data_IF_684716496502
#
_entry.id   IF_684716496502
#
_cell.length_a   1.000
_cell.length_b   1.000
_cell.length_c   1.000
_cell.angle_alpha   90.00
_cell.angle_beta   90.00
_cell.angle_gamma   90.00
#
_symmetry.space_group_name_H-M   'P 1'
#
loop_
_entity.id
_entity.type
_entity.pdbx_description
1 polymer ?
#
# COMPACT_ATOMS: atom_id res chain seq x y z
N UNK A 1 37.84 34.03 25.76
CA UNK A 1 37.25 32.57 26.12
C UNK A 1 36.32 33.60 24.84
N UNK A 2 35.64 34.61 25.18
CA UNK A 2 34.40 35.37 24.61
C UNK A 2 34.59 35.28 22.73
N UNK A 3 35.63 35.78 22.24
CA UNK A 3 35.91 36.16 21.17
C UNK A 3 36.03 35.24 20.18
N UNK A 4 36.18 33.94 21.05
CA UNK A 4 36.03 32.68 19.59
C UNK A 4 34.02 32.05 19.49
N UNK A 5 33.67 32.46 20.25
CA UNK A 5 31.50 32.12 20.16
C UNK A 5 31.26 33.10 19.20
N UNK A 6 31.35 34.35 18.91
CA UNK A 6 30.74 35.25 18.03
C UNK A 6 29.76 34.67 16.44
N UNK A 7 31.63 34.12 15.78
CA UNK A 7 31.81 33.81 14.52
C UNK A 7 30.51 32.75 14.36
N UNK A 8 30.74 31.74 15.30
CA UNK A 8 29.62 30.96 15.36
C UNK A 8 28.05 30.72 15.90
N UNK A 9 28.02 32.10 16.50
CA UNK A 9 26.79 32.73 16.72
C UNK A 9 26.03 33.33 15.88
N UNK A 10 26.85 34.07 14.75
CA UNK A 10 26.57 34.62 13.61
C UNK A 10 26.13 33.57 12.62
N UNK A 11 27.09 32.59 12.24
CA UNK A 11 26.16 31.54 11.70
C UNK A 11 25.50 30.77 11.68
N UNK A 12 24.82 30.15 13.34
CA UNK A 12 24.14 30.04 13.61
C UNK A 12 22.81 30.46 13.67
N UNK A 13 22.83 32.37 13.66
CA UNK A 13 21.34 33.27 13.43
C UNK A 13 21.12 33.04 11.74
N UNK A 14 22.74 32.69 11.18
CA UNK A 14 22.17 33.08 9.32
C UNK A 14 21.49 31.98 9.21
N UNK A 15 21.58 30.68 9.85
CA UNK A 15 21.41 29.00 8.90
C UNK A 15 19.94 29.17 9.95
N UNK A 16 19.50 29.49 10.70
CA UNK A 16 18.09 29.41 11.42
C UNK A 16 17.52 30.92 10.35
N UNK A 17 18.04 31.72 10.12
CA UNK A 17 16.93 32.54 9.18
C UNK A 17 17.35 32.03 7.89
N UNK A 18 18.08 31.36 7.40
CA UNK A 18 17.75 30.36 6.22
C UNK A 18 16.81 29.27 6.06
N UNK A 19 16.38 29.12 6.96
CA UNK A 19 15.31 27.94 7.77
C UNK A 19 14.01 28.51 7.75
N UNK A 20 13.98 29.61 8.64
CA UNK A 20 13.40 30.44 8.29
C UNK A 20 12.34 31.07 6.97
N UNK A 21 13.24 31.53 6.18
CA UNK A 21 12.80 31.96 4.73
C UNK A 21 12.23 30.80 3.76
N UNK A 22 13.46 29.47 4.09
CA UNK A 22 12.38 28.45 3.65
C UNK A 22 11.09 27.86 3.82
N UNK A 23 10.91 27.92 5.18
CA UNK A 23 9.74 27.58 5.35
C UNK A 23 8.63 28.54 5.05
N UNK A 24 8.52 29.77 5.09
CA UNK A 24 7.79 30.65 4.58
C UNK A 24 7.29 30.11 2.86
N UNK A 25 8.90 30.19 2.40
CA UNK A 25 8.54 29.71 1.12
C UNK A 25 7.73 28.63 0.82
N UNK A 26 7.96 27.78 1.05
CA UNK A 26 7.27 26.28 1.29
C UNK A 26 5.97 25.96 1.79
N UNK A 27 5.87 26.73 2.58
CA UNK A 27 4.62 26.80 3.53
C UNK A 27 3.59 27.58 3.07
N UNK A 28 4.16 28.89 2.57
CA UNK A 28 3.10 30.08 2.08
C UNK A 28 2.74 30.17 0.60
N UNK A 29 4.41 30.84 0.31
CA UNK A 29 4.45 31.28 -0.94
C UNK A 29 4.33 29.92 -2.21
N UNK A 30 5.16 29.23 -2.27
CA UNK A 30 4.65 28.05 -3.10
C UNK A 30 3.40 27.36 -3.08
N UNK A 31 2.63 27.03 -2.39
CA UNK A 31 1.26 26.38 -2.06
C UNK A 31 0.44 27.65 -3.15
N UNK A 32 0.42 28.93 -2.47
CA UNK A 32 0.07 29.93 -3.35
C UNK A 32 0.19 29.86 -4.20
N UNK A 33 1.07 29.89 -5.40
CA UNK A 33 2.20 30.19 -6.34
C UNK A 33 1.13 29.12 -7.61
N UNK A 34 1.05 27.98 -7.08
CA UNK A 34 0.91 26.49 -7.42
C UNK A 34 -0.78 26.81 -7.41
N UNK A 35 -1.54 26.90 -6.44
CA UNK A 35 -2.86 27.51 -6.37
C UNK A 35 -3.60 28.93 -8.01
N UNK A 36 -2.82 29.72 -7.74
CA UNK A 36 -2.66 30.81 -8.75
C UNK A 36 -2.81 30.25 -10.29
N UNK A 37 -1.78 29.53 -10.52
CA UNK A 37 -1.25 28.73 -11.80
C UNK A 37 -2.72 27.75 -12.23
N UNK A 38 -3.37 26.74 -11.14
CA UNK A 38 -4.79 26.05 -11.26
C UNK A 38 -5.43 26.62 -11.48
N UNK A 39 -5.87 27.83 -10.64
CA UNK A 39 -7.55 28.77 -10.99
C UNK A 39 -7.12 29.18 -12.39
N UNK A 40 -5.52 29.93 -12.80
CA UNK A 40 -5.96 30.75 -14.53
C UNK A 40 -6.31 29.10 -14.91
N UNK A 41 -6.23 28.48 -15.14
CA UNK A 41 -6.53 27.41 -15.70
C UNK A 41 -8.28 26.49 -15.79
N UNK A 42 -8.97 27.51 -15.26
CA UNK A 42 -10.23 27.16 -14.36
C UNK A 42 -10.84 26.19 -13.40
N UNK A 43 -9.44 25.92 -12.77
CA UNK A 43 -9.55 24.47 -12.11
C UNK A 43 -9.57 25.34 -10.40
N UNK A 44 -10.61 25.37 -9.61
CA UNK A 44 -10.85 26.13 -8.10
C UNK A 44 -10.78 24.74 -7.58
N UNK A 45 -11.40 25.23 -6.19
CA UNK A 45 -11.11 24.17 -5.29
C UNK A 45 -11.46 25.09 -3.83
N UNK A 46 -11.54 24.11 -2.82
CA UNK A 46 -11.94 24.60 -1.24
C UNK A 46 -10.49 26.04 -0.98
N UNK A 47 -11.34 26.87 -0.11
CA UNK A 47 -10.49 27.79 0.15
C UNK A 47 -9.32 27.44 1.08
N UNK A 48 -8.12 27.47 1.35
CA UNK A 48 -7.15 26.61 2.42
C UNK A 48 -7.58 27.60 3.74
N UNK A 49 -7.04 27.59 4.68
CA UNK A 49 -6.80 27.70 5.93
C UNK A 49 -5.49 28.54 6.18
N UNK A 50 -5.00 29.49 6.84
CA UNK A 50 -3.68 29.79 7.05
C UNK A 50 -2.70 29.10 7.35
N UNK A 51 -1.96 28.31 6.75
CA UNK A 51 -0.50 27.38 7.15
C UNK A 51 -1.08 25.78 6.88
N UNK A 52 -2.38 25.59 7.51
CA UNK A 52 -3.08 24.56 7.74
C UNK A 52 -3.72 23.88 6.38
N UNK A 53 -4.01 24.39 5.36
CA UNK A 53 -4.17 24.18 4.32
C UNK A 53 -6.14 24.07 4.76
N UNK A 54 -6.68 22.75 3.77
CA UNK A 54 -7.65 22.44 4.43
C UNK A 54 -7.87 21.53 5.40
N UNK A 55 -7.14 21.19 5.98
CA UNK A 55 -6.87 19.82 7.12
C UNK A 55 -8.27 20.49 8.24
N UNK A 56 -7.90 21.49 8.61
CA UNK A 56 -9.56 21.76 9.71
C UNK A 56 -10.93 21.89 9.28
N UNK A 57 -11.69 21.77 7.81
CA UNK A 57 -12.25 21.59 7.15
C UNK A 57 -12.32 20.23 6.80
N UNK A 58 -11.22 19.03 6.31
CA UNK A 58 -11.26 17.82 6.30
C UNK A 58 -11.96 17.42 7.85
N UNK A 59 -11.20 17.51 8.78
CA UNK A 59 -11.42 17.25 10.07
C UNK A 59 -13.32 17.59 10.49
N UNK A 60 -13.41 18.87 10.19
CA UNK A 60 -14.69 19.11 10.36
C UNK A 60 -15.48 17.97 9.62
N UNK A 61 -15.68 18.13 8.50
CA UNK A 61 -16.61 16.97 7.39
C UNK A 61 -16.41 15.58 8.15
N UNK A 62 -15.24 15.43 9.00
CA UNK A 62 -15.31 13.83 9.16
C UNK A 62 -16.01 13.85 10.78
N UNK A 63 -15.93 14.96 11.30
CA UNK A 63 -16.53 14.83 12.39
C UNK A 63 -18.31 15.15 12.30
N UNK A 64 -18.62 15.50 11.43
CA UNK A 64 -20.11 15.32 11.44
C UNK A 64 -20.23 14.35 10.65
N UNK A 65 -19.75 13.09 9.97
CA UNK A 65 -20.61 12.04 9.82
C UNK A 65 -20.55 11.07 11.04
N UNK A 66 -21.50 10.82 11.74
CA UNK A 66 -21.92 9.95 12.84
C UNK A 66 -21.68 8.66 12.51
N UNK A 67 -20.12 8.70 13.19
CA UNK A 67 -19.84 7.18 13.56
C UNK A 67 -20.57 6.06 14.51
N UNK A 68 -21.84 7.11 15.11
CA UNK A 68 -22.30 6.32 16.44
C UNK A 68 -23.26 5.61 15.67
N UNK A 69 -23.92 5.36 14.86
CA UNK A 69 -24.35 4.43 13.96
C UNK A 69 -24.32 3.01 13.91
N UNK A 70 -22.64 2.94 14.02
CA UNK A 70 -22.16 1.88 13.77
C UNK A 70 -21.43 1.48 15.40
N UNK A 71 -22.58 1.38 16.28
CA UNK A 71 -21.76 1.11 17.57
C UNK A 71 -21.92 -0.62 17.96
N UNK A 72 -21.30 -1.16 18.16
CA UNK A 72 -20.84 -2.87 18.26
C UNK A 72 -22.16 -3.25 18.64
N UNK A 73 -23.38 -2.95 18.66
CA UNK A 73 -24.43 -3.35 19.25
C UNK A 73 -25.76 -4.59 18.57
N UNK A 74 -25.37 -3.99 17.46
CA UNK A 74 -26.48 -4.22 16.36
C UNK A 74 -25.48 -4.84 14.72
N UNK A 75 -24.84 -6.33 14.95
CA UNK A 75 -24.19 -7.31 13.80
C UNK A 75 -25.30 -7.35 13.00
N UNK A 76 -26.65 -7.37 13.02
CA UNK A 76 -27.66 -7.23 12.28
C UNK A 76 -27.87 -6.77 10.87
N UNK A 77 -27.43 -5.63 10.79
CA UNK A 77 -27.17 -4.80 9.85
C UNK A 77 -25.77 -4.82 8.80
N UNK A 78 -25.82 -5.40 7.71
CA UNK A 78 -24.86 -5.21 7.03
C UNK A 78 -23.75 -4.15 6.62
N UNK A 79 -22.82 -3.29 6.83
CA UNK A 79 -22.34 -2.38 7.10
C UNK A 79 -22.64 -1.55 5.40
N UNK A 80 -23.34 0.13 5.38
CA UNK A 80 -23.04 0.60 4.08
C UNK A 80 -21.79 0.33 3.30
N UNK A 81 -22.03 -0.10 2.33
CA UNK A 81 -21.57 -0.49 0.86
C UNK A 81 -20.85 0.95 0.45
N UNK A 82 -21.53 2.06 0.89
CA UNK A 82 -20.75 3.28 0.36
C UNK A 82 -19.41 3.51 1.85
N UNK A 83 -18.59 3.12 1.85
CA UNK A 83 -17.83 3.22 2.90
C UNK A 83 -16.71 4.54 2.61
N UNK A 84 -16.68 4.91 1.34
CA UNK A 84 -16.16 5.93 0.52
C UNK A 84 -16.35 7.14 1.55
N UNK A 85 -17.63 7.36 1.00
CA UNK A 85 -18.42 8.77 1.77
C UNK A 85 -18.30 8.77 2.96
N UNK A 86 -18.32 7.17 3.99
CA UNK A 86 -17.42 7.52 5.50
C UNK A 86 -16.42 8.26 5.89
N UNK A 87 -15.36 7.45 5.22
CA UNK A 87 -14.12 7.47 5.46
C UNK A 87 -13.63 8.96 4.71
N UNK A 88 -13.87 9.47 3.52
CA UNK A 88 -13.34 10.40 3.14
C UNK A 88 -14.78 11.27 2.34
N UNK A 89 -15.75 11.94 3.25
CA UNK A 89 -16.53 12.67 2.98
C UNK A 89 -16.69 13.82 2.10
N UNK A 90 -15.34 14.88 2.70
CA UNK A 90 -14.37 15.76 1.80
C UNK A 90 -14.19 15.46 0.07
N UNK A 91 -13.99 13.95 0.21
CA UNK A 91 -13.34 13.98 -1.36
C UNK A 91 -15.34 13.54 -2.38
N UNK A 92 -16.34 13.07 -1.80
CA UNK A 92 -17.51 12.99 -2.53
C UNK A 92 -17.90 14.24 -2.37
N UNK A 93 -17.80 15.38 -1.48
CA UNK A 93 -18.17 16.97 -2.01
C UNK A 93 -17.25 17.65 -2.26
N UNK A 94 -16.15 17.58 -2.47
CA UNK A 94 -15.37 18.35 -3.17
C UNK A 94 -15.27 17.69 -4.80
N UNK A 95 -15.49 16.83 -5.26
CA UNK A 95 -15.33 15.80 -6.24
C UNK A 95 -16.73 16.88 -7.25
N UNK A 96 -17.61 16.53 -6.34
CA UNK A 96 -18.92 17.13 -7.14
C UNK A 96 -19.07 18.56 -6.99
N UNK A 97 -18.56 19.42 -6.43
CA UNK A 97 -18.92 20.69 -6.47
C UNK A 97 -17.86 21.15 -7.49
N UNK A 98 -16.86 20.71 -7.38
CA UNK A 98 -15.25 21.45 -8.08
C UNK A 98 -15.34 20.64 -9.21
N UNK A 99 -15.06 19.54 -9.57
CA UNK A 99 -14.75 18.58 -10.68
C UNK A 99 -15.43 17.09 -11.01
N UNK A 100 -16.16 16.73 -11.13
CA UNK A 100 -17.08 15.58 -12.03
C UNK A 100 -15.97 15.03 -13.11
N UNK A 101 -15.66 15.70 -13.88
CA UNK A 101 -14.66 14.61 -14.86
C UNK A 101 -13.15 15.03 -15.03
N UNK A 102 -12.48 15.74 -14.28
CA UNK A 102 -11.10 15.51 -14.00
C UNK A 102 -10.74 13.95 -13.24
N UNK A 103 -11.16 13.80 -12.31
CA UNK A 103 -11.04 12.25 -11.98
C UNK A 103 -11.06 11.12 -13.31
N UNK A 104 -12.19 11.03 -14.01
CA UNK A 104 -12.32 10.22 -15.24
C UNK A 104 -11.14 10.46 -16.00
N UNK A 105 -10.33 12.20 -16.31
CA UNK A 105 -9.87 12.50 -17.64
C UNK A 105 -8.28 12.14 -16.90
N UNK A 106 -8.04 12.41 -15.78
CA UNK A 106 -6.46 12.29 -14.84
C UNK A 106 -6.54 10.29 -15.02
N UNK A 107 -7.51 9.69 -14.41
CA UNK A 107 -7.77 8.26 -14.58
C UNK A 107 -7.45 7.87 -16.22
N UNK A 108 -7.23 8.21 -17.35
CA UNK A 108 -7.46 7.74 -18.65
C UNK A 108 -6.17 8.22 -19.15
N UNK A 109 -5.66 9.63 -18.24
CA UNK A 109 -4.07 9.87 -19.11
C UNK A 109 -2.96 8.40 -19.18
N UNK A 110 -2.46 9.09 -19.83
CA UNK A 110 -0.98 7.59 -20.74
C UNK A 110 0.01 8.09 -20.37
N UNK A 111 0.43 9.57 -20.12
CA UNK A 111 1.16 10.55 -20.19
C UNK A 111 2.47 10.40 -19.23
N UNK A 112 3.69 9.55 -19.42
CA UNK A 112 4.49 9.97 -18.12
C UNK A 112 4.58 10.84 -17.56
N UNK A 113 4.07 12.44 -18.08
CA UNK A 113 4.33 13.63 -17.75
C UNK A 113 3.33 13.65 -16.62
N UNK A 114 2.36 13.14 -16.54
CA UNK A 114 1.25 13.12 -15.42
C UNK A 114 1.67 11.73 -14.17
N UNK A 115 2.90 12.64 -13.47
CA UNK A 115 3.65 11.60 -12.94
C UNK A 115 2.74 11.11 -11.09
N UNK A 116 3.35 10.40 -10.63
CA UNK A 116 2.88 10.59 -9.12
C UNK A 116 2.89 11.28 -8.27
N UNK A 117 2.13 12.23 -7.33
CA UNK A 117 2.62 13.45 -6.14
C UNK A 117 3.99 12.87 -5.58
N UNK A 118 5.00 13.89 -5.69
CA UNK A 118 6.49 13.74 -4.95
C UNK A 118 6.21 13.78 -3.55
N UNK A 119 4.83 14.04 -2.51
CA UNK A 119 4.63 13.72 -1.22
C UNK A 119 4.18 12.23 -1.15
N UNK A 120 4.16 11.17 -1.97
CA UNK A 120 4.06 9.97 -1.63
C UNK A 120 5.68 9.39 -1.75
N UNK A 121 6.71 10.41 -2.19
CA UNK A 121 8.01 9.51 -1.95
C UNK A 121 8.38 10.11 -1.15
N UNK A 122 8.17 11.13 -0.62
CA UNK A 122 8.81 12.21 0.36
C UNK A 122 8.08 11.50 1.96
N UNK A 123 6.72 11.33 2.44
CA UNK A 123 6.14 10.89 3.20
C UNK A 123 6.40 9.67 3.73
N UNK A 124 6.17 8.52 2.75
CA UNK A 124 6.00 7.42 2.41
C UNK A 124 7.65 6.57 1.91
N UNK A 125 8.19 7.51 2.26
CA UNK A 125 9.93 7.28 1.44
C UNK A 125 10.48 5.79 2.50
N UNK A 126 10.27 6.13 3.89
CA UNK A 126 10.70 4.52 4.64
C UNK A 126 10.23 3.45 4.27
N UNK A 127 8.72 3.55 3.86
CA UNK A 127 7.62 2.28 3.32
C UNK A 127 8.29 2.10 1.86
N UNK A 128 7.84 2.85 0.46
CA UNK A 128 7.90 2.67 -0.31
C UNK A 128 9.36 2.80 -1.11
N UNK A 129 10.07 4.08 -0.44
CA UNK A 129 11.41 3.70 -0.75
C UNK A 129 11.19 4.56 -2.88
N UNK A 130 12.11 4.23 -3.16
CA UNK A 130 12.07 4.78 -4.40
C UNK A 130 11.43 3.69 -5.92
N UNK A 131 10.62 2.70 -5.12
CA UNK A 131 10.03 1.40 -5.72
C UNK A 131 9.07 2.16 -6.95
N UNK A 132 8.07 1.15 -7.33
CA UNK A 132 7.65 1.12 -8.61
C UNK A 132 6.07 1.99 -8.11
N UNK A 133 6.15 2.00 -7.43
CA UNK A 133 4.68 2.65 -6.40
C UNK A 133 4.88 4.39 -6.06
N UNK A 134 6.15 4.73 -6.50
CA UNK A 134 6.55 6.32 -5.77
C UNK A 134 6.99 6.83 -6.88
N UNK A 135 7.92 6.34 -7.82
CA UNK A 135 8.84 6.65 -9.23
C UNK A 135 8.16 7.25 -10.52
N UNK A 136 8.68 8.35 -10.98
CA UNK A 136 7.82 8.23 -12.06
C UNK A 136 9.00 8.03 -13.74
N UNK A 137 8.30 8.42 -14.97
CA UNK A 137 8.83 8.56 -15.89
C UNK A 137 9.94 7.13 -16.10
N UNK A 138 10.84 7.39 -16.73
CA UNK A 138 11.99 6.42 -17.33
C UNK A 138 12.13 4.97 -16.03
N UNK A 139 12.33 5.78 -15.05
CA UNK A 139 13.07 4.75 -14.22
C UNK A 139 11.89 4.10 -13.57
N UNK A 140 10.20 4.80 -13.86
CA UNK A 140 9.12 3.66 -13.33
C UNK A 140 8.66 2.79 -14.99
N UNK A 141 9.03 3.72 -15.69
CA UNK A 141 8.77 2.77 -17.08
C UNK A 141 9.88 1.15 -17.02
N UNK A 142 10.65 1.75 -16.78
CA UNK A 142 11.62 0.31 -16.72
C UNK A 142 11.69 -0.67 -15.28
N UNK A 143 11.22 0.05 -13.74
CA UNK A 143 10.46 -0.90 -12.98
C UNK A 143 8.99 -1.85 -13.46
N UNK A 144 8.26 -1.39 -14.38
CA UNK A 144 7.10 -1.55 -15.02
C UNK A 144 7.57 -2.85 -15.66
N UNK A 145 8.33 -2.47 -17.05
CA UNK A 145 8.59 -3.42 -17.53
C UNK A 145 9.87 -4.53 -17.58
N UNK A 146 10.24 -4.47 -16.00
CA UNK A 146 10.89 -5.50 -15.18
C UNK A 146 10.00 -6.63 -14.94
N UNK A 147 9.08 -5.97 -14.28
CA UNK A 147 8.12 -6.53 -13.29
C UNK A 147 7.14 -7.30 -14.22
N UNK A 148 6.45 -6.57 -15.16
CA UNK A 148 5.30 -6.90 -16.04
C UNK A 148 5.18 -8.36 -16.31
N UNK A 149 6.06 -9.23 -17.12
CA UNK A 149 6.54 -10.27 -17.59
C UNK A 149 5.99 -11.18 -16.60
N UNK A 150 6.28 -11.01 -15.25
CA UNK A 150 6.02 -12.19 -14.14
C UNK A 150 4.28 -12.40 -13.86
N UNK A 151 4.04 -11.55 -14.16
CA UNK A 151 2.31 -11.07 -14.39
C UNK A 151 1.63 -11.42 -15.60
N UNK A 152 2.22 -12.30 -16.41
CA UNK A 152 1.43 -13.23 -17.30
C UNK A 152 0.62 -13.89 -16.94
N UNK A 153 -0.09 -14.90 -18.32
CA UNK A 153 -1.06 -15.17 -17.61
C UNK A 153 -0.54 -16.95 -17.44
N UNK A 154 0.26 -16.78 -18.05
CA UNK A 154 1.57 -18.51 -18.04
C UNK A 154 1.93 -18.63 -16.83
N UNK A 155 2.93 -17.06 -16.50
CA UNK A 155 3.55 -17.02 -14.93
C UNK A 155 2.16 -17.14 -13.89
N UNK A 156 1.08 -16.75 -14.13
CA UNK A 156 -0.31 -16.62 -13.24
C UNK A 156 -1.04 -17.79 -12.97
N UNK A 157 -0.60 -18.65 -13.97
CA UNK A 157 -1.32 -20.32 -13.79
C UNK A 157 -0.53 -21.12 -12.84
N UNK A 158 0.86 -20.67 -12.88
CA UNK A 158 2.32 -21.70 -12.13
C UNK A 158 2.03 -21.10 -10.64
N UNK A 159 1.55 -19.76 -9.98
CA UNK A 159 1.20 -19.10 -9.27
C UNK A 159 0.17 -19.70 -8.09
N UNK A 160 -1.00 -20.12 -9.10
CA UNK A 160 -2.64 -21.01 -8.75
C UNK A 160 -2.09 -22.21 -7.94
N UNK A 161 -1.00 -23.07 -8.17
CA UNK A 161 -0.77 -23.95 -7.56
C UNK A 161 -0.08 -23.86 -5.90
N UNK A 162 0.46 -22.51 -5.73
CA UNK A 162 0.86 -22.17 -4.82
C UNK A 162 -0.58 -21.58 -3.62
N UNK A 163 -1.22 -20.77 -4.74
CA UNK A 163 -2.18 -20.17 -4.00
C UNK A 163 -3.01 -21.69 -3.50
N UNK A 164 -3.59 -22.06 -4.51
CA UNK A 164 -4.38 -23.68 -3.88
C UNK A 164 -3.50 -24.67 -2.45
N UNK A 165 -2.30 -24.52 -2.77
CA UNK A 165 -1.28 -25.09 -1.46
C UNK A 165 -1.56 -23.99 -0.36
N UNK A 166 -1.64 -23.42 -0.04
CA UNK A 166 -1.26 -22.32 0.79
C UNK A 166 -3.05 -22.26 1.43
N UNK A 167 -4.31 -22.18 0.95
CA UNK A 167 -5.39 -21.94 0.81
C UNK A 167 -5.96 -23.05 1.46
N UNK A 168 -5.42 -24.77 0.93
CA UNK A 168 -5.54 -25.75 1.72
C UNK A 168 -4.74 -25.63 3.14
N UNK A 169 -4.17 -25.67 3.35
CA UNK A 169 -3.61 -25.51 4.87
C UNK A 169 -4.27 -24.07 5.48
N UNK A 170 -4.62 -23.21 5.01
CA UNK A 170 -5.68 -22.08 5.73
C UNK A 170 -6.78 -23.18 6.10
N UNK A 171 -7.33 -24.09 5.32
CA UNK A 171 -8.75 -24.60 5.30
C UNK A 171 -8.41 -25.11 6.62
N UNK A 172 -7.53 -26.15 6.34
CA UNK A 172 -7.30 -27.51 7.47
C UNK A 172 -7.17 -26.71 8.63
N UNK A 173 -6.62 -25.89 8.85
CA UNK A 173 -6.23 -25.06 10.53
C UNK A 173 -8.10 -24.77 10.98
N UNK A 174 -8.70 -24.10 10.01
CA UNK A 174 -9.83 -23.83 10.40
C UNK A 174 -11.01 -25.16 10.55
N UNK A 175 -10.50 -26.20 9.44
CA UNK A 175 -11.18 -27.49 9.97
C UNK A 175 -10.73 -27.95 11.96
N UNK A 176 -9.27 -27.92 11.95
CA UNK A 176 -8.79 -28.22 13.04
C UNK A 176 -9.65 -27.45 14.16
N UNK A 177 -10.06 -25.99 13.97
CA UNK A 177 -10.72 -25.06 15.53
C UNK A 177 -11.89 -25.76 15.02
N UNK A 178 -12.49 -25.96 14.49
CA UNK A 178 -14.20 -26.50 14.12
C UNK A 178 -14.34 -28.42 14.85
N UNK A 179 -13.31 -29.22 14.86
CA UNK A 179 -13.79 -29.90 15.15
C UNK A 179 -13.29 -29.76 16.76
N UNK A 180 -12.12 -29.03 17.32
CA UNK A 180 -11.75 -28.95 18.85
C UNK A 180 -13.43 -28.19 19.55
N UNK A 181 -14.08 -27.61 18.69
CA UNK A 181 -15.03 -27.08 19.37
C UNK A 181 -16.39 -27.71 18.93
N UNK A 182 -16.17 -28.83 19.03
CA UNK A 182 -17.57 -29.29 18.30
C UNK A 182 -18.43 -29.72 17.48
N UNK A 183 -17.58 -28.91 16.48
CA UNK A 183 -18.58 -28.76 15.42
C UNK A 183 -18.98 -27.56 14.84
N UNK A 184 -18.56 -26.46 15.75
CA UNK A 184 -19.01 -25.14 15.46
C UNK A 184 -17.91 -24.11 16.25
N UNK A 185 -17.48 -23.06 15.54
CA UNK A 185 -16.58 -22.29 15.97
C UNK A 185 -16.62 -20.98 15.89
N UNK A 186 -16.14 -20.02 16.91
CA UNK A 186 -16.05 -18.59 16.20
C UNK A 186 -14.41 -18.44 16.04
N UNK A 187 -14.10 -17.72 14.94
CA UNK A 187 -12.61 -17.78 13.87
C UNK A 187 -12.35 -16.10 13.30
N UNK A 188 -11.40 -15.55 14.09
CA UNK A 188 -11.21 -14.15 14.07
C UNK A 188 -10.60 -14.50 12.91
N UNK A 189 -11.15 -14.32 11.44
CA UNK A 189 -9.91 -14.05 10.55
C UNK A 189 -8.68 -13.90 10.05
N UNK A 190 -8.73 -12.41 9.92
CA UNK A 190 -7.63 -11.62 9.99
C UNK A 190 -6.33 -11.75 10.41
N UNK A 191 -6.16 -12.35 11.28
CA UNK A 191 -4.84 -13.04 11.13
C UNK A 191 -4.60 -13.88 10.33
N UNK A 192 -5.40 -14.78 10.09
CA UNK A 192 -4.42 -16.00 9.35
C UNK A 192 -5.11 -15.78 7.99
N UNK A 193 -5.91 -14.92 7.29
CA UNK A 193 -6.13 -14.67 6.52
C UNK A 193 -4.73 -13.87 5.59
N UNK A 194 -4.00 -12.78 6.21
CA UNK A 194 -3.13 -12.03 6.63
C UNK A 194 -1.78 -13.29 6.58
N UNK A 195 -1.87 -14.11 7.04
CA UNK A 195 -0.42 -15.25 6.99
C UNK A 195 -1.12 -16.07 5.79
N UNK A 196 -2.23 -16.07 5.49
CA UNK A 196 -2.06 -17.69 4.34
C UNK A 196 -1.57 -16.38 3.01
N UNK A 197 -2.16 -15.25 3.08
CA UNK A 197 -1.66 -14.03 1.95
C UNK A 197 -0.37 -13.82 2.41
N UNK A 198 0.24 -13.20 2.86
CA UNK A 198 1.83 -13.09 3.37
C UNK A 198 2.30 -14.68 2.97
N UNK A 199 2.33 -15.95 3.19
CA UNK A 199 2.69 -17.10 2.62
C UNK A 199 2.80 -17.09 1.29
N UNK A 200 1.68 -17.01 0.42
CA UNK A 200 1.82 -17.13 -0.61
C UNK A 200 2.72 -16.14 -1.73
N UNK A 201 2.60 -14.55 -0.95
CA UNK A 201 3.40 -13.57 -1.53
C UNK A 201 5.07 -13.86 -1.43
N UNK A 202 5.66 -14.25 0.04
CA UNK A 202 6.50 -14.96 0.13
C UNK A 202 6.98 -15.74 -1.04
N UNK A 203 6.09 -16.69 -1.11
CA UNK A 203 6.45 -17.97 -2.22
C UNK A 203 6.52 -17.27 -3.49
N UNK A 204 6.23 -16.12 -3.96
CA UNK A 204 5.79 -16.17 -5.07
C UNK A 204 7.38 -14.72 -5.42
N UNK A 205 7.65 -14.29 -3.76
CA UNK A 205 8.71 -13.28 -4.41
C UNK A 205 9.85 -14.19 -4.22
N UNK A 206 10.29 -14.97 -3.08
CA UNK A 206 11.27 -15.32 -3.01
C UNK A 206 11.87 -16.93 -3.20
N UNK A 207 10.98 -17.44 -3.74
CA UNK A 207 11.10 -18.65 -4.12
C UNK A 207 11.53 -19.74 -2.96
N UNK A 208 12.25 -20.63 -3.17
CA UNK A 208 12.26 -21.33 -2.03
C UNK A 208 12.98 -20.23 -1.12
N UNK A 209 13.47 -19.71 -0.93
CA UNK A 209 13.57 -18.34 0.28
C UNK A 209 12.43 -18.37 0.79
N UNK A 210 11.45 -18.21 1.08
CA UNK A 210 9.81 -17.84 1.19
C UNK A 210 9.93 -18.32 2.73
N UNK A 211 10.39 -18.77 3.84
CA UNK A 211 10.60 -18.76 5.28
C UNK A 211 10.91 -17.38 5.60
N UNK A 212 11.56 -16.79 4.55
CA UNK A 212 12.18 -14.94 5.01
C UNK A 212 10.70 -14.13 5.41
N UNK A 213 9.84 -14.62 4.75
CA UNK A 213 8.38 -14.33 5.01
C UNK A 213 7.98 -14.02 6.62
N UNK A 214 7.95 -14.93 7.32
CA UNK A 214 7.69 -15.17 8.85
C UNK A 214 8.28 -14.08 9.42
N UNK A 215 9.55 -14.03 8.95
CA UNK A 215 10.11 -12.34 10.07
C UNK A 215 9.94 -11.62 9.11
N UNK A 216 9.88 -11.47 8.18
CA UNK A 216 9.31 -10.17 7.28
C UNK A 216 8.23 -9.33 7.33
N UNK A 217 7.32 -10.39 7.73
CA UNK A 217 5.80 -9.54 7.71
C UNK A 217 5.59 -9.34 9.01
N UNK A 218 5.67 -9.44 9.98
CA UNK A 218 5.82 -8.65 11.62
C UNK A 218 6.57 -7.01 11.40
N UNK A 219 7.25 -7.41 10.67
CA UNK A 219 8.22 -6.19 10.63
C UNK A 219 7.57 -4.74 9.33
N UNK A 220 7.62 -5.66 7.96
CA UNK A 220 6.34 -5.04 7.27
C UNK A 220 5.17 -4.52 8.00
N UNK A 221 4.52 -5.14 8.95
CA UNK A 221 3.62 -4.48 9.55
C UNK A 221 3.70 -3.57 10.48
N UNK A 222 4.86 -3.57 10.88
CA UNK A 222 5.08 -2.81 12.25
C UNK A 222 5.48 -1.23 11.75
N UNK A 223 5.91 -1.39 10.00
CA UNK A 223 6.76 -0.28 9.15
C UNK A 223 5.44 0.44 8.51
N UNK A 224 4.31 -0.17 8.24
CA UNK A 224 3.27 0.41 7.68
C UNK A 224 2.52 1.03 9.00
N UNK A 225 2.32 0.69 10.06
CA UNK A 225 1.38 1.02 11.29
C UNK A 225 2.86 2.59 11.66
N UNK A 226 3.79 2.36 11.72
CA UNK A 226 4.72 3.45 12.17
C UNK A 226 4.66 4.51 10.97
N UNK A 227 4.27 4.01 9.67
CA UNK A 227 3.87 5.38 8.77
C UNK A 227 2.50 5.67 8.77
N UNK A 228 1.51 4.67 9.19
CA UNK A 228 0.40 5.18 9.32
C UNK A 228 -0.56 6.77 9.98
N UNK A 229 0.34 7.11 11.01
CA UNK A 229 0.33 8.32 11.22
C UNK A 229 0.19 9.70 10.69
N UNK A 230 -0.75 10.50 9.85
CA UNK A 230 -0.71 11.39 9.65
C UNK A 230 -0.60 12.83 10.67
N UNK A 231 0.10 12.88 11.23
CA UNK A 231 0.22 13.81 12.43
C UNK A 231 0.38 15.62 11.14
N UNK A 232 -0.29 16.35 11.68
CA UNK A 232 0.18 17.60 10.93
C UNK A 232 1.69 18.21 10.85
N UNK A 233 2.31 17.30 11.73
CA UNK A 233 3.94 17.32 11.66
C UNK A 233 4.43 16.62 11.06
N UNK A 234 3.98 15.56 10.32
CA UNK A 234 4.53 15.16 9.25
C UNK A 234 4.54 16.12 7.42
N UNK A 235 3.46 16.77 7.59
CA UNK A 235 3.56 17.71 6.60
C UNK A 235 4.55 18.71 6.80
N UNK A 236 5.46 19.18 8.22
CA UNK A 236 6.44 20.20 8.51
C UNK A 236 7.40 19.99 7.48
N UNK A 237 8.11 20.50 6.91
CA UNK A 237 9.59 20.24 6.01
C UNK A 237 10.50 19.56 7.39
N UNK A 238 11.26 19.29 7.28
CA UNK A 238 12.37 18.43 7.99
C UNK A 238 12.10 17.64 9.34
N UNK A 239 10.74 18.21 9.69
CA UNK A 239 10.35 17.00 10.97
C UNK A 239 10.43 14.97 10.52
N UNK A 240 10.83 14.87 9.40
CA UNK A 240 11.50 13.06 9.48
C UNK A 240 12.62 13.05 9.66
N UNK A 241 13.15 14.26 9.70
CA UNK A 241 14.84 13.98 10.06
C UNK A 241 15.22 14.18 11.41
N UNK A 242 14.32 14.59 12.13
CA UNK A 242 14.08 14.55 13.81
C UNK A 242 14.26 13.68 14.41
N UNK A 243 15.34 13.33 15.41
CA UNK A 243 15.29 12.02 15.87
C UNK A 243 14.29 12.00 16.72
N UNK A 244 13.03 11.82 16.69
CA UNK A 244 11.54 11.55 17.50
C UNK A 244 11.80 9.98 17.58
N UNK A 245 11.29 9.13 18.44
CA UNK A 245 10.93 7.79 18.75
C UNK A 245 10.26 7.38 17.43
N UNK A 246 9.29 7.97 17.04
CA UNK A 246 8.61 7.77 16.03
C UNK A 246 9.79 7.03 14.42
N UNK A 247 10.40 8.60 14.45
CA UNK A 247 11.50 8.49 13.51
C UNK A 247 12.29 7.35 13.73
N UNK A 248 12.76 6.90 14.71
CA UNK A 248 13.93 5.96 14.75
C UNK A 248 13.18 4.90 14.93
N UNK A 249 11.89 4.61 15.63
CA UNK A 249 11.46 3.21 14.68
C UNK A 249 11.41 2.65 13.77
N UNK A 250 10.43 3.81 12.75
CA UNK A 250 11.11 3.85 11.52
C UNK A 250 12.20 3.98 11.22
N UNK A 251 13.21 4.45 11.14
CA UNK A 251 14.69 4.02 10.56
C UNK A 251 15.15 2.92 10.75
N UNK A 252 14.56 2.13 12.24
CA UNK A 252 15.09 1.14 12.62
C UNK A 252 14.85 -0.26 11.70
N UNK A 253 12.88 -0.07 11.29
CA UNK A 253 12.18 -0.91 11.44
C UNK A 253 12.71 -0.97 9.41
N UNK A 254 12.96 0.30 8.70
CA UNK A 254 13.54 0.32 7.22
C UNK A 254 14.62 -0.68 7.18
N UNK A 255 15.68 0.04 7.92
CA UNK A 255 17.40 -0.89 8.00
C UNK A 255 16.85 -2.40 8.16
N UNK A 256 16.19 -2.72 9.03
CA UNK A 256 15.76 -4.50 9.32
C UNK A 256 15.52 -4.96 7.97
N UNK A 257 14.38 -4.04 7.45
CA UNK A 257 13.65 -4.64 6.07
C UNK A 257 14.72 -4.69 5.48
N UNK A 258 15.49 -3.65 4.70
CA UNK A 258 16.36 -3.58 3.71
C UNK A 258 17.26 -4.55 3.88
N UNK A 259 17.56 -4.78 5.36
CA UNK A 259 18.95 -6.22 5.64
C UNK A 259 18.44 -7.20 5.18
N UNK A 260 17.29 -7.92 6.00
CA UNK A 260 16.84 -9.11 5.47
C UNK A 260 16.55 -9.42 3.76
N UNK A 261 16.38 -8.27 3.05
CA UNK A 261 15.89 -8.53 1.85
C UNK A 261 17.33 -8.44 0.93
N UNK A 262 18.59 -7.54 1.54
CA UNK A 262 19.56 -7.57 0.80
C UNK A 262 20.63 -9.11 0.85
N UNK A 263 20.52 -9.90 2.63
CA UNK A 263 20.94 -11.16 3.02
C UNK A 263 19.83 -12.12 2.19
N UNK A 264 19.17 -11.89 1.80
CA UNK A 264 17.82 -12.97 0.97
C UNK A 264 18.55 -12.49 -0.54
N UNK A 265 19.12 -11.75 -1.26
CA UNK A 265 19.40 -11.61 -2.63
C UNK A 265 20.94 -12.45 -2.61
N UNK A 266 21.87 -12.00 -1.80
CA UNK A 266 23.10 -12.47 -1.57
C UNK A 266 22.98 -14.16 -1.37
N UNK A 267 22.10 -14.77 -1.08
CA UNK A 267 22.06 -15.80 -0.57
C UNK A 267 21.60 -17.07 -2.04
N UNK A 268 20.84 -16.40 -2.90
CA UNK A 268 20.43 -16.62 -4.43
C UNK A 268 21.89 -16.05 -5.74
N UNK A 269 22.75 -15.99 -5.37
CA UNK A 269 23.95 -16.03 -6.27
C UNK A 269 24.37 -17.55 -6.63
N UNK A 270 23.89 -18.37 -7.81
CA UNK A 270 24.05 -19.18 -8.32
C UNK A 270 22.31 -20.38 -8.63
N UNK A 271 21.66 -19.81 -8.14
CA UNK A 271 20.47 -20.55 -8.22
C UNK A 271 19.86 -20.07 -9.48
N UNK A 272 19.53 -20.86 -10.58
CA UNK A 272 18.74 -20.51 -11.42
C UNK A 272 16.81 -20.28 -11.37
N UNK A 273 16.70 -19.77 -10.63
CA UNK A 273 15.53 -19.56 -10.09
C UNK A 273 14.43 -18.33 -10.43
N UNK A 274 13.13 -18.35 -11.11
CA UNK A 274 12.39 -17.41 -12.10
C UNK A 274 11.58 -16.81 -11.03
N UNK A 275 11.89 -16.70 -9.69
CA UNK A 275 11.35 -15.96 -8.77
C UNK A 275 11.31 -14.22 -8.73
N UNK A 276 10.41 -13.45 -8.05
CA UNK A 276 10.42 -11.84 -8.44
C UNK A 276 11.63 -11.35 -7.89
N UNK A 277 12.39 -12.14 -7.05
CA UNK A 277 14.00 -11.50 -6.48
C UNK A 277 14.95 -11.29 -7.82
N UNK A 278 14.75 -12.81 -7.85
CA UNK A 278 15.89 -12.58 -9.47
C UNK A 278 16.09 -12.28 -10.29
N UNK A 279 14.31 -11.63 -11.21
CA UNK A 279 13.87 -11.02 -12.16
C UNK A 279 14.65 -8.99 -11.54
N UNK A 280 14.19 -8.78 -10.16
CA UNK A 280 14.70 -7.50 -10.09
C UNK A 280 15.97 -7.56 -10.01
N UNK A 281 16.98 -8.24 -9.24
CA UNK A 281 18.28 -8.31 -9.76
C UNK A 281 18.63 -7.92 -10.84
N UNK A 282 18.34 -8.76 -12.02
CA UNK A 282 18.37 -8.59 -13.25
C UNK A 282 17.91 -7.54 -13.57
N UNK A 283 17.20 -6.47 -13.33
CA UNK A 283 16.28 -5.39 -13.83
C UNK A 283 17.87 -4.15 -13.49
N UNK A 284 18.21 -4.62 -11.47
CA UNK A 284 18.77 -3.54 -11.87
C UNK A 284 20.47 -3.31 -12.08
N UNK A 285 20.42 -4.62 -13.26
CA UNK A 285 22.04 -4.62 -13.92
C UNK A 285 21.66 -4.06 -15.47
N UNK A 286 20.58 -3.89 -15.95
CA UNK A 286 20.02 -3.34 -17.51
C UNK A 286 19.29 -2.35 -17.80
N UNK A 287 19.35 -1.36 -16.88
CA UNK A 287 18.36 -0.57 -17.42
C UNK A 287 18.07 0.93 -16.23
N UNK A 288 17.32 1.83 -16.39
CA UNK A 288 17.14 3.01 -15.76
C UNK A 288 16.92 2.65 -14.44
N UNK A 289 17.69 3.01 -13.46
CA UNK A 289 17.75 3.52 -11.94
C UNK A 289 17.51 4.60 -11.33
N UNK A 290 17.88 5.50 -12.27
CA UNK A 290 18.09 6.55 -12.04
C UNK A 290 19.07 7.35 -11.13
N UNK A 291 18.27 7.92 -9.65
CA UNK A 291 19.48 7.83 -8.72
C UNK A 291 19.84 6.82 -7.79
N UNK A 292 19.08 5.97 -7.50
CA UNK A 292 19.09 4.78 -6.88
C UNK A 292 20.09 3.86 -7.26
N UNK A 293 21.08 3.05 -6.59
CA UNK A 293 21.85 2.39 -6.32
C UNK A 293 21.21 1.36 -6.85
N UNK A 294 21.97 -0.01 -7.55
CA UNK A 294 21.06 -1.29 -7.74
C UNK A 294 20.68 -2.20 -6.39
N UNK A 295 21.42 -2.08 -5.19
CA UNK A 295 20.97 -2.27 -4.09
C UNK A 295 19.37 -1.67 -3.77
N UNK A 296 19.49 -0.38 -3.94
CA UNK A 296 18.43 0.31 -3.51
C UNK A 296 17.10 -0.05 -4.82
N UNK A 297 17.31 -0.16 -5.72
CA UNK A 297 16.17 -0.77 -6.60
C UNK A 297 15.69 -1.92 -6.49
N UNK A 298 16.83 -3.12 -6.10
CA UNK A 298 16.17 -4.04 -5.79
C UNK A 298 15.12 -4.01 -4.30
N UNK A 299 15.46 -3.48 -3.73
CA UNK A 299 14.81 -3.35 -1.52
C UNK A 299 13.77 -2.62 -2.10
N UNK A 300 13.66 -1.60 -2.83
CA UNK A 300 12.43 -0.26 -3.00
C UNK A 300 11.40 -1.11 -3.52
N UNK A 301 11.76 -1.89 -4.50
CA UNK A 301 10.83 -2.65 -5.56
C UNK A 301 10.24 -3.82 -5.01
N UNK A 302 11.05 -4.69 -4.23
CA UNK A 302 10.63 -5.67 -3.67
C UNK A 302 9.14 -5.51 -2.21
N UNK A 303 10.09 -4.15 -1.69
CA UNK A 303 9.15 -4.08 -0.69
C UNK A 303 7.75 -3.43 -1.24
N UNK A 304 7.92 -3.17 -2.06
CA UNK A 304 6.36 -2.42 -3.30
C UNK A 304 5.76 -3.45 -3.66
N UNK A 305 6.07 -4.46 -3.65
CA UNK A 305 5.77 -6.00 -4.63
C UNK A 305 4.82 -7.03 -3.34
N UNK A 306 5.80 -7.12 -2.41
CA UNK A 306 5.48 -7.84 -1.55
C UNK A 306 4.26 -7.31 -0.62
N UNK A 307 4.65 -6.21 -0.04
CA UNK A 307 3.72 -5.12 0.81
C UNK A 307 2.25 -4.67 0.09
N UNK A 308 2.51 -4.28 -0.95
CA UNK A 308 0.91 -4.19 -1.48
C UNK A 308 0.55 -5.48 -2.27
N UNK A 309 1.28 -6.76 -2.24
CA UNK A 309 0.47 -7.80 -2.81
C UNK A 309 -0.57 -9.01 -1.39
N UNK A 310 0.54 -8.45 -0.29
CA UNK A 310 -0.31 -9.34 1.05
C UNK A 310 -1.34 -8.66 1.48
N UNK A 311 -1.02 -7.36 1.56
CA UNK A 311 -2.28 -6.65 2.22
C UNK A 311 -3.02 -6.18 1.66
N UNK A 312 -3.14 -5.91 0.39
CA UNK A 312 -4.39 -5.33 -0.14
C UNK A 312 -5.14 -6.49 -0.68
N UNK A 313 -4.32 -7.90 -0.91
CA UNK A 313 -5.24 -9.16 -0.86
C UNK A 313 -5.60 -9.57 0.22
N UNK A 314 -5.32 -9.79 1.68
CA UNK A 314 -5.92 -10.02 2.79
C UNK A 314 -7.11 -9.19 2.93
N UNK A 315 -6.85 -7.73 2.83
CA UNK A 315 -7.90 -6.97 3.12
C UNK A 315 -9.43 -7.39 2.28
N UNK A 316 -9.15 -7.29 0.75
CA UNK A 316 -10.09 -8.19 -0.15
C UNK A 316 -10.55 -9.17 0.19
N UNK A 317 -9.94 -10.09 0.92
CA UNK A 317 -10.40 -11.55 1.04
C UNK A 317 -11.28 -11.27 2.69
N UNK A 318 -10.62 -10.37 3.36
CA UNK A 318 -11.70 -10.25 4.50
C UNK A 318 -12.63 -9.66 4.34
N UNK A 319 -13.01 -9.02 3.54
CA UNK A 319 -14.01 -8.01 3.26
C UNK A 319 -15.02 -9.27 2.49
N UNK A 320 -14.54 -9.41 1.61
CA UNK A 320 -15.21 -11.13 0.77
C UNK A 320 -16.11 -12.27 2.00
N UNK A 321 -15.27 -12.64 2.71
CA UNK A 321 -15.84 -13.82 3.48
C UNK A 321 -16.74 -12.95 4.68
N UNK A 322 -16.78 -11.98 4.99
CA UNK A 322 -17.35 -11.19 5.64
C UNK A 322 -18.82 -10.64 4.89
N UNK A 323 -18.34 -10.20 3.52
CA UNK A 323 -20.05 -9.83 2.65
C UNK A 323 -20.72 -11.64 2.29
N UNK A 324 -20.25 -12.42 2.25
CA UNK A 324 -20.58 -13.96 2.09
C UNK A 324 -21.30 -14.24 3.02
N UNK A 325 -20.85 -14.08 4.41
CA UNK A 325 -21.15 -14.05 5.66
C UNK A 325 -22.46 -13.72 6.13
N UNK A 326 -22.49 -12.18 5.41
CA UNK A 326 -23.72 -11.46 5.93
C UNK A 326 -25.14 -11.84 4.47
N UNK A 327 -24.39 -12.27 3.89
CA UNK A 327 -25.68 -12.79 2.46
C UNK A 327 -25.88 -13.96 1.99
N UNK A 328 -26.33 -14.84 3.26
CA UNK A 328 -26.23 -16.46 2.92
C UNK A 328 -26.71 -16.49 0.93
N UNK A 329 -27.22 -15.75 0.61
CA UNK A 329 -28.34 -16.10 -0.58
C UNK A 329 -26.80 -16.44 -1.87
N UNK A 330 -26.28 -15.32 -1.69
CA UNK A 330 -24.85 -15.05 -2.44
C UNK A 330 -23.60 -15.93 -2.16
N UNK A 331 -23.36 -16.77 -0.76
CA UNK A 331 -23.06 -17.55 -0.26
C UNK A 331 -23.27 -19.11 -1.20
N UNK A 332 -24.67 -19.14 -0.58
CA UNK A 332 -24.99 -20.01 -1.52
C UNK A 332 -25.04 -20.65 -3.28
N UNK A 333 -25.14 -19.40 -3.55
CA UNK A 333 -24.63 -19.42 -5.18
C UNK A 333 -23.16 -19.45 -5.61
N UNK A 334 -22.37 -18.96 -5.02
CA UNK A 334 -21.10 -19.45 -5.09
C UNK A 334 -20.49 -21.06 -4.78
N UNK A 335 -21.24 -21.45 -3.90
CA UNK A 335 -21.15 -22.74 -3.19
C UNK A 335 -21.69 -23.97 -4.45
N UNK A 336 -22.74 -23.64 -4.87
CA UNK A 336 -23.53 -24.25 -6.28
C UNK A 336 -22.70 -24.34 -7.54
N UNK A 337 -22.03 -22.55 -7.79
CA UNK A 337 -21.25 -22.41 -8.87
C UNK A 337 -19.68 -23.32 -9.13
N UNK A 338 -19.51 -23.58 -7.66
CA UNK A 338 -18.15 -24.39 -7.58
C UNK A 338 -18.33 -25.80 -7.51
N UNK A 339 -19.40 -26.41 -6.59
CA UNK A 339 -19.93 -27.56 -7.07
C UNK A 339 -20.10 -28.11 -8.40
N UNK A 340 -20.53 -27.25 -9.12
CA UNK A 340 -20.94 -27.68 -10.54
C UNK A 340 -19.46 -27.38 -11.61
N UNK A 341 -18.81 -26.35 -11.14
CA UNK A 341 -17.50 -26.54 -12.09
C UNK A 341 -16.18 -27.31 -11.73
N UNK A 342 -16.45 -27.32 -10.80
CA UNK A 342 -15.12 -28.22 -9.82
C UNK A 342 -15.39 -29.70 -9.83
N UNK A 343 -16.71 -30.07 -9.18
CA UNK A 343 -17.23 -31.26 -8.82
C UNK A 343 -16.32 -32.20 -7.97
N UNK A 344 -15.97 -31.22 -6.88
CA UNK A 344 -15.12 -31.75 -5.65
C UNK A 344 -13.72 -32.21 -5.89
N UNK A 345 -13.54 -31.08 -7.36
CA UNK A 345 -11.60 -31.67 -7.35
C UNK A 345 -11.32 -29.97 -7.03
N UNK A 346 -9.66 -29.83 -6.72
CA UNK A 346 -9.43 -28.72 -6.79
C UNK A 346 -9.24 -27.49 -8.17
N UNK A 347 -9.76 -26.39 -7.68
CA UNK A 347 -9.39 -25.36 -8.67
C UNK A 347 -8.23 -25.27 -9.90
N UNK A 348 -8.60 -24.74 -10.80
CA UNK A 348 -7.39 -24.68 -11.79
C UNK A 348 -7.77 -23.60 -12.21
N UNK A 349 -6.85 -23.36 -13.40
CA UNK A 349 -6.91 -21.78 -14.31
C UNK A 349 -7.97 -21.53 -15.25
N UNK A 350 -8.13 -23.23 -15.69
CA UNK A 350 -9.19 -23.19 -16.59
C UNK A 350 -10.93 -23.11 -15.74
N UNK A 351 -10.85 -23.94 -14.50
CA UNK A 351 -12.25 -23.69 -13.75
C UNK A 351 -12.26 -22.58 -13.17
N UNK A 352 -11.38 -21.90 -12.65
CA UNK A 352 -10.94 -20.29 -12.32
C UNK A 352 -11.81 -19.47 -13.45
N UNK A 353 -11.53 -19.83 -14.66
CA UNK A 353 -12.09 -18.80 -15.60
C UNK A 353 -13.96 -19.44 -16.10
N UNK A 354 -14.36 -20.49 -15.39
CA UNK A 354 -15.47 -20.54 -15.90
C UNK A 354 -16.85 -20.34 -14.32
N UNK A 355 -16.01 -19.77 -13.54
CA UNK A 355 -16.76 -19.05 -12.35
C UNK A 355 -17.13 -17.29 -12.88
N UNK A 356 -18.50 -17.38 -12.93
CA UNK A 356 -18.90 -16.46 -13.71
C UNK A 356 -19.63 -15.63 -12.27
N UNK A 357 -19.85 -15.97 -11.16
CA UNK A 357 -20.26 -15.90 -10.01
C UNK A 357 -19.44 -15.20 -9.03
N UNK A 358 -18.42 -15.96 -8.84
CA UNK A 358 -17.63 -15.94 -8.19
C UNK A 358 -16.24 -14.77 -8.92
N UNK A 359 -16.18 -14.73 -10.08
CA UNK A 359 -15.63 -13.42 -10.65
C UNK A 359 -16.49 -12.24 -11.05
N UNK A 360 -17.99 -12.23 -10.38
CA UNK A 360 -18.59 -10.94 -10.87
C UNK A 360 -18.35 -9.87 -10.58
N UNK A 361 -17.64 -9.07 -11.27
CA UNK A 361 -17.19 -7.72 -11.20
C UNK A 361 -18.61 -7.17 -11.17
N UNK A 362 -19.15 -6.55 -9.57
CA UNK A 362 -19.92 -5.31 -9.57
C UNK A 362 -18.95 -4.43 -10.51
N UNK A 363 -20.25 -4.17 -11.31
CA UNK A 363 -20.52 -3.27 -12.61
C UNK A 363 -20.47 -2.17 -12.48
#
# INVERSE_FOLDING_TARGET
MEQHLLPYSYACASIVLLICIRLCYDLLLKPQRLRLKLRRQGIDGPKPSFMMGNIPEIKHMKSMVKLSEFSSDKWEQSPPLDTSSILFPHFNQWTKQYDPYLVKEINQCKSLDLGKPAYLQKDRGPLLGKGLITTNRGVWSHQRKTIAPQLYMDKVKDMLNIVVESASTLVKSWESVVESEGGTADIKVDDYVREFTSHVFSRITFGSNYSIGAELLPKCRALIKASESPTILNGLPFYRYLPTKKNRDLWRLEKEVHSMIIDTTKKLNGAVADDMIQVLMDGAKRGELGPSTPEKFIVDNCKDLYLAAFEVTAIATIWSLMLLASHPEWQARVRAEILEVCGGNMPDGEKLGKMKVVRARTT
#
